data_IF_514623034195
#
_entry.id   IF_514623034195
#
_cell.length_a   1.000
_cell.length_b   1.000
_cell.length_c   1.000
_cell.angle_alpha   90.00
_cell.angle_beta   90.00
_cell.angle_gamma   90.00
#
_symmetry.space_group_name_H-M   'P 1'
#
loop_
_entity.id
_entity.type
_entity.pdbx_description
1 polymer ?
#
# COMPACT_ATOMS: atom_id res chain seq x y z
N UNK A 1 -22.66 1.82 -25.48
CA UNK A 1 -21.19 2.79 -24.46
C UNK A 1 -20.24 3.98 -25.27
N UNK A 2 -20.90 5.15 -25.45
CA UNK A 2 -19.71 5.76 -26.25
C UNK A 2 -18.60 5.79 -25.38
N UNK A 3 -17.73 5.60 -26.01
CA UNK A 3 -16.50 5.72 -25.93
C UNK A 3 -15.73 6.86 -26.80
N UNK A 4 -15.07 7.75 -26.58
CA UNK A 4 -15.00 9.12 -27.50
C UNK A 4 -14.12 8.76 -28.09
N UNK A 5 -13.61 8.57 -29.24
CA UNK A 5 -12.49 8.07 -30.11
C UNK A 5 -11.23 9.14 -30.25
N UNK A 6 -11.67 9.64 -29.88
CA UNK A 6 -10.12 11.24 -29.68
C UNK A 6 -9.43 11.13 -28.46
N UNK A 7 -9.76 10.94 -27.06
CA UNK A 7 -8.87 11.48 -26.31
C UNK A 7 -7.72 9.93 -26.47
N UNK A 8 -6.31 10.85 -27.48
CA UNK A 8 -4.82 10.40 -27.41
C UNK A 8 -4.70 9.94 -26.05
N UNK A 9 -4.78 8.78 -25.89
CA UNK A 9 -4.61 7.81 -24.78
C UNK A 9 -2.61 7.79 -25.20
N UNK A 10 -1.95 9.09 -25.20
CA UNK A 10 -0.60 8.99 -25.07
C UNK A 10 -0.02 8.27 -23.77
N UNK A 11 -0.80 8.71 -22.73
CA UNK A 11 -0.38 7.86 -20.74
C UNK A 11 0.06 6.24 -21.46
N UNK A 12 -1.13 5.78 -22.03
CA UNK A 12 -1.11 3.79 -22.15
C UNK A 12 0.04 3.98 -22.81
N UNK A 13 0.46 4.84 -23.65
CA UNK A 13 1.82 4.05 -24.50
C UNK A 13 2.96 4.14 -23.85
N UNK A 14 3.06 5.61 -23.05
CA UNK A 14 4.50 5.59 -22.07
C UNK A 14 3.80 4.17 -21.12
N UNK A 15 2.89 3.99 -20.63
CA UNK A 15 2.84 3.09 -19.03
C UNK A 15 3.21 1.64 -19.65
N UNK A 16 3.05 1.17 -21.10
CA UNK A 16 3.07 -0.07 -21.61
C UNK A 16 4.21 -0.31 -22.12
N UNK A 17 4.93 1.28 -22.40
CA UNK A 17 6.41 1.00 -22.74
C UNK A 17 7.47 0.78 -21.34
N UNK A 18 7.24 1.45 -20.45
CA UNK A 18 8.17 1.39 -18.55
C UNK A 18 7.64 -0.45 -18.81
N UNK A 19 6.60 -0.75 -18.27
CA UNK A 19 6.09 -2.09 -18.48
C UNK A 19 6.43 -3.56 -19.21
N UNK A 20 6.82 -2.88 -20.41
CA UNK A 20 7.20 -3.83 -21.75
C UNK A 20 8.86 -3.78 -20.99
N UNK A 21 9.63 -2.67 -20.78
CA UNK A 21 10.97 -2.33 -20.41
C UNK A 21 10.97 -3.31 -19.28
N UNK A 22 10.83 -2.90 -18.42
CA UNK A 22 10.78 -4.11 -17.01
C UNK A 22 10.63 -5.42 -17.09
N UNK A 23 9.95 -5.54 -17.74
CA UNK A 23 9.53 -7.15 -18.48
C UNK A 23 11.10 -7.50 -19.33
N UNK A 24 11.22 -7.02 -19.73
CA UNK A 24 12.48 -7.42 -21.01
C UNK A 24 13.82 -7.33 -20.18
N UNK A 25 13.79 -6.60 -19.10
CA UNK A 25 14.88 -6.64 -18.13
C UNK A 25 14.92 -7.66 -17.19
N UNK A 26 13.70 -8.14 -16.60
CA UNK A 26 13.36 -9.20 -15.83
C UNK A 26 13.72 -10.54 -16.66
N UNK A 27 13.33 -10.49 -18.04
CA UNK A 27 13.38 -12.01 -18.49
C UNK A 27 15.27 -12.18 -19.50
N UNK A 28 15.66 -10.88 -19.53
CA UNK A 28 16.90 -10.84 -19.81
C UNK A 28 17.80 -11.10 -18.96
N UNK A 29 17.81 -10.86 -17.68
CA UNK A 29 18.30 -11.00 -16.11
C UNK A 29 18.32 -12.89 -16.35
N UNK A 30 16.61 -13.30 -16.09
CA UNK A 30 16.22 -14.85 -16.02
C UNK A 30 17.19 -15.60 -17.19
N UNK A 31 17.26 -15.29 -18.49
CA UNK A 31 17.87 -16.03 -19.53
C UNK A 31 19.69 -15.85 -19.01
N UNK A 32 20.10 -14.91 -18.49
CA UNK A 32 21.55 -14.77 -17.95
C UNK A 32 21.50 -15.88 -16.64
N UNK A 33 20.98 -15.91 -15.98
CA UNK A 33 20.73 -17.04 -14.53
C UNK A 33 20.62 -18.54 -15.55
N UNK A 34 19.53 -18.66 -16.25
CA UNK A 34 19.44 -20.49 -16.86
C UNK A 34 20.70 -20.47 -17.87
N UNK A 35 21.52 -19.31 -18.39
CA UNK A 35 23.01 -19.75 -19.18
C UNK A 35 24.17 -20.09 -18.06
N UNK A 36 23.73 -19.23 -17.08
CA UNK A 36 25.07 -20.01 -15.91
C UNK A 36 24.67 -21.19 -15.21
N UNK A 37 23.39 -21.65 -15.02
CA UNK A 37 22.76 -22.74 -14.77
C UNK A 37 21.88 -22.99 -13.53
N UNK A 38 22.27 -21.57 -13.41
CA UNK A 38 21.10 -21.21 -12.04
C UNK A 38 19.24 -21.25 -11.91
N UNK A 39 18.71 -21.20 -10.93
CA UNK A 39 17.35 -21.46 -11.11
C UNK A 39 17.04 -19.87 -11.99
N UNK A 40 15.59 -19.49 -12.80
CA UNK A 40 14.85 -18.24 -12.88
C UNK A 40 14.66 -17.84 -11.42
N UNK A 41 14.37 -16.24 -11.59
CA UNK A 41 13.97 -15.52 -10.44
C UNK A 41 12.13 -15.45 -11.18
N UNK A 42 10.91 -16.02 -10.43
CA UNK A 42 9.60 -16.05 -10.80
C UNK A 42 8.96 -14.76 -10.22
N UNK A 43 8.74 -13.96 -10.44
CA UNK A 43 7.68 -12.83 -9.89
C UNK A 43 6.62 -13.08 -10.45
N UNK A 44 5.72 -14.25 -9.96
CA UNK A 44 4.71 -15.16 -10.98
C UNK A 44 3.51 -13.94 -10.43
N UNK A 45 3.22 -13.49 -8.94
CA UNK A 45 1.67 -12.88 -9.03
C UNK A 45 1.83 -11.23 -9.50
N UNK A 46 3.10 -10.79 -9.68
CA UNK A 46 3.41 -9.19 -9.99
C UNK A 46 3.23 -9.01 -11.78
N UNK A 47 3.85 -10.01 -12.35
CA UNK A 47 3.61 -10.09 -13.83
C UNK A 47 1.99 -9.91 -14.22
N UNK A 48 1.43 -11.09 -13.42
CA UNK A 48 -0.23 -10.87 -13.78
C UNK A 48 -0.72 -9.09 -13.56
N UNK A 49 -0.19 -8.78 -12.73
CA UNK A 49 -0.69 -7.50 -12.67
C UNK A 49 -0.62 -6.20 -13.57
N UNK A 50 0.99 -6.42 -13.96
CA UNK A 50 1.32 -5.70 -14.80
C UNK A 50 0.98 -5.92 -16.22
N UNK A 51 0.55 -6.73 -16.48
CA UNK A 51 -0.48 -7.02 -17.91
C UNK A 51 -1.87 -6.57 -17.60
N UNK A 52 -2.55 -6.72 -16.48
CA UNK A 52 -3.74 -5.98 -16.48
C UNK A 52 -3.94 -4.52 -16.54
N UNK A 53 -2.57 -4.01 -16.06
CA UNK A 53 -2.78 -2.41 -15.85
C UNK A 53 -2.45 -1.75 -17.78
N UNK A 54 -2.10 -2.83 -18.56
CA UNK A 54 -2.41 -2.33 -19.97
C UNK A 54 -3.57 -2.89 -20.80
N UNK A 55 -4.49 -3.72 -19.96
CA UNK A 55 -5.38 -3.99 -20.86
C UNK A 55 -6.34 -2.80 -20.97
N UNK A 56 -7.22 -2.63 -21.89
CA UNK A 56 -7.86 -1.72 -22.19
C UNK A 56 -9.34 -1.59 -21.88
N UNK A 57 -9.64 -2.76 -21.31
CA UNK A 57 -10.76 -3.10 -20.55
C UNK A 57 -10.76 -2.45 -19.42
N UNK A 58 -10.10 -2.15 -18.68
CA UNK A 58 -9.87 -1.75 -17.39
C UNK A 58 -9.41 -0.64 -17.15
N UNK A 59 -8.53 -0.36 -18.34
CA UNK A 59 -8.36 1.46 -18.50
C UNK A 59 -8.90 2.63 -17.83
N UNK A 60 -10.13 2.78 -18.01
CA UNK A 60 -10.97 3.68 -16.87
C UNK A 60 -10.40 3.38 -15.40
N UNK A 61 -10.68 2.19 -15.14
CA UNK A 61 -10.48 1.54 -13.76
C UNK A 61 -8.92 2.03 -12.95
N UNK A 62 -8.29 1.74 -13.86
CA UNK A 62 -6.82 1.91 -13.48
C UNK A 62 -6.14 2.82 -13.78
N UNK A 63 -6.67 3.75 -14.92
CA UNK A 63 -6.49 5.40 -14.34
C UNK A 63 -7.13 5.99 -12.95
N UNK A 64 -8.13 5.71 -12.33
CA UNK A 64 -8.72 6.23 -11.49
C UNK A 64 -7.71 5.51 -10.51
N UNK A 65 -7.49 3.89 -10.19
CA UNK A 65 -6.27 3.18 -9.30
C UNK A 65 -5.18 4.29 -9.47
N UNK A 66 -4.42 4.39 -10.13
CA UNK A 66 -3.58 5.28 -10.25
C UNK A 66 -3.24 6.91 -10.25
N UNK A 67 -4.47 7.40 -9.96
CA UNK A 67 -4.74 8.66 -9.48
C UNK A 67 -5.23 9.19 -7.88
N UNK A 68 -5.66 7.94 -7.27
CA UNK A 68 -6.07 7.48 -5.99
C UNK A 68 -4.61 7.24 -5.26
N UNK A 69 -3.67 6.39 -5.78
CA UNK A 69 -2.50 6.01 -4.95
C UNK A 69 -1.57 7.17 -4.43
N UNK A 70 -1.39 8.39 -5.45
CA UNK A 70 -0.59 9.16 -4.71
C UNK A 70 -0.96 9.80 -3.52
N UNK A 71 -2.43 10.17 -2.85
CA UNK A 71 -3.11 10.13 -2.06
C UNK A 71 -2.83 9.79 -0.75
N UNK A 72 -2.78 8.09 -1.29
CA UNK A 72 -2.78 6.96 -0.43
C UNK A 72 -1.61 6.58 0.18
N UNK A 73 -0.07 7.03 -0.68
CA UNK A 73 0.85 6.80 -0.18
C UNK A 73 1.42 7.76 0.44
N UNK A 74 0.89 9.35 0.33
CA UNK A 74 1.02 10.44 1.53
C UNK A 74 0.84 9.64 3.23
N UNK A 75 -0.58 9.44 2.67
CA UNK A 75 -1.14 9.21 4.32
C UNK A 75 -0.80 8.02 4.61
N UNK A 76 0.15 6.96 4.03
CA UNK A 76 0.67 5.35 4.47
C UNK A 76 2.04 6.15 4.96
N UNK A 77 2.89 7.11 4.40
CA UNK A 77 4.07 7.47 5.23
C UNK A 77 3.95 8.30 6.42
N UNK A 78 2.81 8.89 7.00
CA UNK A 78 2.37 9.33 8.05
C UNK A 78 2.34 8.08 9.01
N UNK A 79 1.79 7.15 8.55
CA UNK A 79 1.27 6.07 9.31
C UNK A 79 2.55 5.36 9.67
N UNK A 80 3.78 4.84 8.51
CA UNK A 80 4.79 4.41 8.63
C UNK A 80 5.87 5.65 9.72
N UNK A 81 5.35 6.77 9.87
CA UNK A 81 6.38 7.71 10.26
C UNK A 81 5.92 7.00 12.04
N UNK A 82 4.56 7.44 12.37
CA UNK A 82 4.21 6.69 13.62
C UNK A 82 4.40 5.48 14.42
N UNK A 83 4.18 4.48 13.49
CA UNK A 83 5.37 3.18 13.68
C UNK A 83 6.64 3.39 13.27
N UNK A 84 7.40 3.97 12.97
CA UNK A 84 8.98 4.19 13.16
C UNK A 84 8.99 5.18 14.70
N UNK A 85 8.29 6.14 14.97
CA UNK A 85 8.42 6.73 16.28
C UNK A 85 8.09 5.62 17.10
N UNK A 86 7.08 5.54 17.40
CA UNK A 86 7.08 3.80 18.32
C UNK A 86 7.43 3.06 18.49
N UNK A 87 8.15 2.20 17.48
CA UNK A 87 9.41 1.37 17.28
C UNK A 87 10.35 1.85 18.54
N UNK A 88 10.96 2.83 18.01
CA UNK A 88 12.26 3.46 18.59
C UNK A 88 11.96 4.26 20.01
N UNK A 89 10.60 4.66 20.65
CA UNK A 89 9.95 4.50 21.80
C UNK A 89 10.01 3.51 22.46
N UNK A 90 9.70 2.27 22.03
CA UNK A 90 9.71 0.97 22.58
C UNK A 90 10.67 0.54 23.01
N UNK A 91 11.54 0.73 22.38
CA UNK A 91 13.28 0.16 22.28
C UNK A 91 14.05 1.48 23.29
N UNK A 92 13.42 2.26 23.84
CA UNK A 92 14.24 2.91 24.56
C UNK A 92 13.25 2.43 26.04
N UNK A 93 11.97 2.60 26.10
CA UNK A 93 10.96 2.17 27.14
C UNK A 93 11.03 0.93 27.75
N UNK A 94 11.54 -0.06 27.26
CA UNK A 94 11.53 -1.34 27.57
C UNK A 94 13.16 -1.62 28.31
N UNK A 95 13.09 -1.99 29.27
CA UNK A 95 14.40 -2.93 29.70
C UNK A 95 14.94 -3.88 29.03
N UNK A 96 16.73 -3.78 28.54
CA UNK A 96 17.19 -4.89 27.64
C UNK A 96 17.02 -6.74 28.59
N UNK A 97 16.55 -6.24 30.23
CA UNK A 97 16.40 -7.50 30.60
C UNK A 97 15.41 -8.12 30.84
N UNK A 98 13.76 -7.31 30.35
CA UNK A 98 12.88 -7.73 30.43
C UNK A 98 12.41 -8.38 29.10
N UNK A 99 11.40 -9.16 29.03
CA UNK A 99 11.00 -10.09 27.87
C UNK A 99 10.70 -9.73 26.36
N UNK A 100 9.94 -8.45 26.95
CA UNK A 100 9.42 -8.01 25.70
C UNK A 100 10.53 -7.87 24.83
N UNK A 101 11.96 -6.95 25.85
CA UNK A 101 12.85 -6.55 24.75
C UNK A 101 13.58 -7.69 24.16
N UNK A 102 13.48 -8.79 24.81
CA UNK A 102 14.22 -9.90 24.03
C UNK A 102 14.03 -10.77 23.53
N UNK A 103 12.38 -10.71 23.37
CA UNK A 103 11.80 -11.63 22.38
C UNK A 103 11.32 -10.60 20.80
N UNK A 104 10.77 -9.42 21.17
CA UNK A 104 10.27 -8.32 20.39
C UNK A 104 11.09 -7.32 20.13
N UNK A 105 11.60 -6.83 20.44
CA UNK A 105 12.17 -5.54 20.54
C UNK A 105 13.87 -5.28 21.04
N UNK A 106 14.44 -6.85 20.08
CA UNK A 106 15.85 -7.06 20.40
C UNK A 106 16.45 -5.92 19.71
N UNK A 107 16.33 -5.55 18.28
CA UNK A 107 16.95 -4.61 17.56
C UNK A 107 15.99 -3.99 17.01
N UNK A 108 16.20 -2.98 15.76
CA UNK A 108 15.24 -2.26 15.30
C UNK A 108 14.56 -2.14 14.48
N UNK A 109 14.77 -3.76 13.57
CA UNK A 109 14.61 -4.52 12.13
C UNK A 109 13.54 -5.27 12.79
N UNK A 110 13.99 -6.39 13.79
CA UNK A 110 12.79 -6.87 14.23
C UNK A 110 11.29 -6.03 15.44
N UNK A 111 11.91 -5.23 16.23
CA UNK A 111 10.67 -4.18 16.81
C UNK A 111 9.82 -3.79 15.22
N UNK A 112 10.75 -2.99 14.73
CA UNK A 112 9.67 -2.14 13.52
C UNK A 112 8.71 -3.82 12.75
N UNK A 113 9.37 -4.42 12.52
CA UNK A 113 8.61 -5.38 11.90
C UNK A 113 7.25 -6.42 12.79
N UNK A 114 7.54 -6.28 14.33
CA UNK A 114 6.40 -6.78 15.17
C UNK A 114 5.96 -5.69 15.58
N UNK A 115 5.92 -4.20 15.28
CA UNK A 115 4.79 -3.10 15.52
C UNK A 115 3.89 -3.12 14.11
N UNK A 116 4.66 -3.43 13.13
CA UNK A 116 3.79 -3.72 11.84
C UNK A 116 2.98 -4.76 11.87
N UNK A 117 3.00 -5.85 12.33
CA UNK A 117 2.44 -6.92 12.41
C UNK A 117 1.25 -6.74 13.91
N UNK A 118 1.40 -6.16 14.87
CA UNK A 118 0.25 -5.08 15.99
C UNK A 118 -0.72 -4.19 14.76
N UNK A 119 0.25 -3.61 14.45
CA UNK A 119 -1.16 -2.97 13.38
C UNK A 119 -2.01 -3.61 12.45
N UNK A 120 -1.55 -4.35 11.38
CA UNK A 120 -2.37 -5.85 11.16
C UNK A 120 -2.70 -6.95 11.81
N UNK A 121 -2.93 -6.37 13.31
CA UNK A 121 -3.49 -7.63 13.94
C UNK A 121 -2.58 -8.79 14.02
N UNK A 122 -1.72 -9.11 13.08
CA UNK A 122 -1.17 -10.52 12.43
C UNK A 122 -0.78 -11.41 13.38
N UNK A 123 0.15 -10.58 14.63
CA UNK A 123 0.18 -11.04 15.48
C UNK A 123 0.50 -10.88 17.13
N UNK A 124 -1.11 -9.80 17.42
CA UNK A 124 -1.55 -9.29 18.55
C UNK A 124 -2.08 -10.65 19.36
N UNK A 125 -2.23 -11.04 20.72
CA UNK A 125 -1.43 -9.89 21.32
C UNK A 125 0.33 -10.47 21.56
N UNK A 126 0.34 -10.99 21.03
CA UNK A 126 1.55 -11.53 21.37
C UNK A 126 3.15 -10.88 21.73
N UNK A 127 3.13 -9.79 21.07
CA UNK A 127 4.19 -8.79 21.71
C UNK A 127 3.53 -7.95 22.93
N UNK A 128 2.59 -8.19 23.32
CA UNK A 128 2.33 -7.59 24.41
C UNK A 128 2.02 -8.31 25.88
N UNK A 129 1.87 -9.94 25.48
CA UNK A 129 1.68 -10.65 26.68
C UNK A 129 2.91 -10.48 27.66
N UNK A 130 4.07 -10.58 27.06
CA UNK A 130 5.28 -10.23 28.33
C UNK A 130 5.17 -9.36 29.08
N UNK A 131 4.91 -7.81 28.84
CA UNK A 131 4.42 -6.62 29.62
C UNK A 131 2.86 -7.18 31.07
N UNK A 132 1.96 -7.98 30.19
CA UNK A 132 0.97 -8.70 31.12
C UNK A 132 1.93 -9.20 32.56
N UNK A 133 2.95 -10.28 32.15
CA UNK A 133 3.27 -10.90 33.03
C UNK A 133 4.40 -10.03 34.13
N UNK A 134 5.65 -9.49 33.40
CA UNK A 134 6.23 -8.29 34.35
C UNK A 134 5.77 -7.14 34.28
N UNK A 135 5.66 -6.52 33.77
CA UNK A 135 5.02 -5.33 34.11
C UNK A 135 4.12 -4.74 33.56
N UNK A 136 2.84 -4.62 34.16
CA UNK A 136 1.57 -4.46 33.70
C UNK A 136 1.52 -2.95 33.19
N UNK A 137 2.21 -1.84 33.77
CA UNK A 137 2.53 -0.50 33.52
C UNK A 137 2.54 -0.54 31.89
N UNK A 138 3.83 -1.39 31.26
CA UNK A 138 3.74 -1.84 30.16
C UNK A 138 2.79 -1.64 29.04
N UNK A 139 1.77 -2.28 29.56
CA UNK A 139 0.65 -2.01 28.88
C UNK A 139 -0.18 -1.57 27.90
N UNK A 140 0.27 -0.26 29.04
CA UNK A 140 -0.09 1.13 28.11
C UNK A 140 0.41 1.41 27.03
N UNK A 141 1.68 1.27 26.90
CA UNK A 141 2.20 1.77 25.49
C UNK A 141 1.22 0.80 24.05
N UNK A 142 1.24 -0.70 24.42
CA UNK A 142 0.50 -1.52 23.41
C UNK A 142 -0.96 -0.64 23.23
N UNK A 143 -1.59 0.03 24.21
CA UNK A 143 -3.13 0.25 24.11
C UNK A 143 -3.00 1.72 23.59
N UNK A 144 -1.64 2.78 23.84
CA UNK A 144 -1.86 3.94 23.64
C UNK A 144 -1.31 3.72 21.72
N UNK A 145 -0.60 2.68 21.34
CA UNK A 145 -0.40 2.33 19.86
C UNK A 145 -1.58 1.86 18.91
N UNK A 146 -2.32 1.11 19.91
CA UNK A 146 -3.72 1.00 19.02
C UNK A 146 -4.68 1.70 19.53
N UNK A 147 -4.80 2.61 19.96
CA UNK A 147 -5.56 3.84 19.68
C UNK A 147 -5.30 4.84 18.87
N UNK A 148 -3.95 5.32 19.33
CA UNK A 148 -3.80 6.38 18.16
C UNK A 148 -3.58 6.00 16.64
N UNK A 149 -2.33 5.03 16.46
CA UNK A 149 -2.14 4.45 15.99
C UNK A 149 -3.11 3.52 14.55
N UNK A 150 -3.68 2.65 15.44
CA UNK A 150 -4.60 1.27 14.62
C UNK A 150 -5.97 1.87 14.44
N UNK A 151 -6.28 2.64 15.79
CA UNK A 151 -8.17 2.90 15.42
C UNK A 151 -8.05 4.03 15.17
N UNK A 152 -6.99 5.16 15.65
CA UNK A 152 -7.20 6.67 15.03
C UNK A 152 -6.68 6.62 13.44
N UNK A 153 -5.43 6.50 13.25
CA UNK A 153 -4.88 6.94 12.09
C UNK A 153 -5.07 6.15 10.54
N UNK A 154 -5.94 4.55 10.89
CA UNK A 154 -5.87 3.94 9.87
C UNK A 154 -7.24 4.12 9.76
N UNK A 155 -8.06 4.54 10.82
CA UNK A 155 -9.53 4.92 10.58
C UNK A 155 -9.77 6.18 9.25
N UNK A 156 -8.85 7.24 9.80
CA UNK A 156 -8.52 8.28 9.67
C UNK A 156 -8.00 8.09 7.71
N UNK A 157 -6.92 7.10 7.81
CA UNK A 157 -6.50 6.61 6.10
C UNK A 157 -8.00 6.15 5.34
N UNK A 158 -8.52 5.32 6.24
CA UNK A 158 -9.89 4.58 5.37
C UNK A 158 -10.97 5.70 4.92
N UNK A 159 -11.08 6.75 6.12
CA UNK A 159 -12.18 8.07 5.79
C UNK A 159 -11.68 8.56 4.86
N UNK A 160 -10.25 8.95 4.59
CA UNK A 160 -10.15 10.09 3.66
C UNK A 160 -9.63 9.42 2.02
N UNK A 161 -9.90 7.82 1.92
CA UNK A 161 -9.44 6.89 0.73
C UNK A 161 -10.99 7.35 0.37
N UNK A 162 -12.01 6.88 1.49
CA UNK A 162 -13.17 6.96 0.66
C UNK A 162 -14.04 8.54 0.53
N UNK A 163 -13.42 9.37 1.39
CA UNK A 163 -13.63 10.85 0.50
C UNK A 163 -13.07 11.44 -1.14
N UNK A 164 -12.04 11.25 -1.56
CA UNK A 164 -11.22 11.38 -2.46
C UNK A 164 -12.01 10.14 -3.19
N UNK A 165 -11.86 8.99 -2.84
CA UNK A 165 -13.17 8.09 -4.07
C UNK A 165 -14.33 8.72 -4.19
N UNK A 166 -15.58 9.07 -3.61
CA UNK A 166 -16.82 9.31 -3.68
C UNK A 166 -16.43 10.86 -4.62
N UNK A 167 -15.28 11.77 -4.35
CA UNK A 167 -14.74 13.06 -5.39
C UNK A 167 -14.80 12.78 -6.47
N UNK A 168 -13.52 11.82 -6.51
CA UNK A 168 -13.52 11.23 -7.95
C UNK A 168 -14.53 10.95 -9.13
N UNK A 169 -15.43 9.91 -8.06
CA UNK A 169 -16.36 9.40 -8.33
C UNK A 169 -17.69 10.41 -9.42
N UNK A 170 -17.97 11.16 -8.09
CA UNK A 170 -18.96 12.55 -8.56
C UNK A 170 -18.16 13.21 -9.69
N UNK A 171 -17.11 13.37 -9.97
CA UNK A 171 -16.20 13.93 -11.32
C UNK A 171 -16.50 13.23 -12.46
N UNK A 172 -16.50 12.00 -12.25
CA UNK A 172 -16.66 11.02 -13.52
C UNK A 172 -18.03 10.88 -14.07
N UNK A 173 -18.92 10.92 -12.86
CA UNK A 173 -20.55 11.11 -13.32
C UNK A 173 -20.35 12.47 -13.94
N UNK A 174 -19.82 13.97 -13.45
CA UNK A 174 -20.47 14.91 -14.05
C UNK A 174 -20.18 14.81 -15.41
N UNK A 175 -18.62 14.14 -15.97
CA UNK A 175 -18.11 14.32 -17.15
C UNK A 175 -18.73 13.59 -18.21
N UNK A 176 -19.11 12.10 -17.45
CA UNK A 176 -20.02 11.17 -18.53
C UNK A 176 -21.44 12.31 -18.81
N UNK A 177 -22.41 12.86 -18.12
CA UNK A 177 -23.05 13.37 -18.23
C UNK A 177 -23.21 14.35 -19.32
N UNK A 178 -22.05 15.47 -18.94
CA UNK A 178 -21.85 16.80 -19.98
C UNK A 178 -21.92 16.04 -21.48
N UNK A 179 -20.78 14.92 -21.54
CA UNK A 179 -20.77 13.92 -22.78
C UNK A 179 -21.80 13.71 -23.23
N UNK A 180 -23.12 13.12 -22.62
CA UNK A 180 -24.41 12.95 -22.83
C UNK A 180 -24.94 13.90 -23.51
N UNK A 181 -25.45 14.84 -23.13
CA UNK A 181 -26.04 16.27 -23.54
C UNK A 181 -25.46 16.97 -24.62
N UNK A 182 -23.77 17.00 -24.55
CA UNK A 182 -23.36 17.66 -25.72
C UNK A 182 -23.54 16.58 -27.17
N UNK A 183 -23.60 15.08 -26.84
CA UNK A 183 -23.76 14.34 -27.88
C UNK A 183 -25.19 14.13 -28.37
N UNK A 184 -26.12 15.13 -27.62
CA UNK A 184 -27.90 15.14 -27.80
C UNK A 184 -27.66 16.35 -28.59
N UNK A 185 -27.53 17.52 -28.44
CA UNK A 185 -27.23 18.59 -29.02
C UNK A 185 -26.37 18.78 -30.25
N UNK A 186 -25.62 17.90 -30.99
CA UNK A 186 -25.01 17.50 -32.14
C UNK A 186 -25.71 16.78 -32.70
N UNK A 187 -26.77 16.13 -32.25
CA UNK A 187 -27.50 14.71 -33.35
C UNK A 187 -29.16 15.77 -33.24
#
# INVERSE_FOLDING_TARGET
MGYKRNTSNAYQVYTSAVILFIKAVFNLTSFALIAEGLAPVSCSPIEGFLCLLIELQYDIHITFFLRTVPKFILLTVVISTFICIYTAMGMFLFDPNQLEAQLYFTDYGVALWNMIMVLNSANWPGPMMPAVIENRALVIYFYAFLLIVNWGLLNLLLGFNYFFFETEVNIVYVMQEKTRVDNKAEA
#
